data_IF_500460314093
#
_entry.id   IF_500460314093
#
_cell.length_a   1.000
_cell.length_b   1.000
_cell.length_c   1.000
_cell.angle_alpha   90.00
_cell.angle_beta   90.00
_cell.angle_gamma   90.00
#
_symmetry.space_group_name_H-M   'P 1'
#
loop_
_entity.id
_entity.type
_entity.pdbx_description
1 polymer ?
#
# COMPACT_ATOMS: atom_id res chain seq x y z
N UNK A 1 4.41 -13.30 -14.47
CA UNK A 1 5.89 -12.48 -14.71
C UNK A 1 6.57 -11.49 -15.04
N UNK A 2 6.45 -10.42 -14.81
CA UNK A 2 6.99 -8.93 -15.58
C UNK A 2 5.96 -8.72 -16.24
N UNK A 3 5.01 -8.50 -16.92
CA UNK A 3 4.73 -7.87 -17.91
C UNK A 3 3.20 -6.96 -18.28
N UNK A 4 2.78 -6.35 -17.04
CA UNK A 4 1.34 -5.67 -17.01
C UNK A 4 1.33 -4.43 -16.55
N UNK A 5 2.37 -4.09 -15.12
CA UNK A 5 2.30 -2.61 -14.88
C UNK A 5 3.10 -1.57 -15.32
N UNK A 6 4.11 -1.83 -16.07
CA UNK A 6 5.51 -1.43 -16.58
C UNK A 6 5.09 0.25 -17.28
N UNK A 7 3.36 -0.15 -17.60
CA UNK A 7 3.08 0.55 -19.15
C UNK A 7 2.93 2.44 -18.72
N UNK A 8 2.26 2.42 -17.51
CA UNK A 8 2.03 4.00 -17.01
C UNK A 8 2.49 5.06 -16.30
N UNK A 9 3.59 3.92 -15.54
CA UNK A 9 3.88 4.93 -13.89
C UNK A 9 5.56 5.15 -13.77
N UNK A 10 5.94 3.60 -14.83
CA UNK A 10 7.55 3.79 -14.72
C UNK A 10 7.91 4.80 -16.04
N UNK A 11 7.35 5.04 -17.28
CA UNK A 11 7.74 5.63 -18.16
C UNK A 11 8.03 7.21 -17.93
N UNK A 12 7.35 7.86 -16.66
CA UNK A 12 7.04 9.15 -16.55
C UNK A 12 7.76 9.51 -15.69
N UNK A 13 8.47 8.43 -14.76
CA UNK A 13 9.36 8.58 -13.74
C UNK A 13 10.84 8.46 -14.03
N UNK A 14 10.95 7.73 -15.22
CA UNK A 14 12.14 7.23 -15.78
C UNK A 14 13.22 8.63 -15.91
N UNK A 15 12.27 10.03 -16.68
CA UNK A 15 12.68 11.08 -16.48
C UNK A 15 12.78 12.42 -15.36
N UNK A 16 12.62 11.90 -14.78
CA UNK A 16 12.48 12.90 -12.89
C UNK A 16 13.46 12.03 -12.31
N UNK A 17 13.47 10.68 -12.13
CA UNK A 17 13.91 10.10 -10.38
C UNK A 17 15.50 9.53 -11.62
N UNK A 18 16.56 10.45 -11.82
CA UNK A 18 18.43 10.05 -12.26
C UNK A 18 19.00 9.72 -10.82
N UNK A 19 18.46 10.08 -10.14
CA UNK A 19 19.56 10.37 -8.50
C UNK A 19 18.85 9.66 -7.70
N UNK A 20 17.26 8.90 -7.54
CA UNK A 20 17.23 7.77 -6.16
C UNK A 20 16.46 7.07 -6.65
N UNK A 21 16.75 6.01 -7.56
CA UNK A 21 15.91 5.02 -7.92
C UNK A 21 15.70 3.93 -7.09
N UNK A 22 16.62 3.48 -6.15
CA UNK A 22 16.38 2.94 -5.12
C UNK A 22 15.14 3.28 -4.18
N UNK A 23 15.18 4.47 -3.53
CA UNK A 23 14.27 4.39 -2.69
C UNK A 23 12.53 4.30 -3.50
N UNK A 24 12.84 4.64 -4.72
CA UNK A 24 11.08 4.60 -5.32
C UNK A 24 11.03 3.62 -5.80
N UNK A 25 11.80 2.16 -6.22
CA UNK A 25 11.37 1.35 -6.52
C UNK A 25 11.20 0.61 -5.01
N UNK A 26 11.61 0.89 -4.07
CA UNK A 26 11.20 0.44 -2.85
C UNK A 26 9.85 0.96 -2.03
N UNK A 27 9.66 1.75 -2.55
CA UNK A 27 8.36 2.12 -2.43
C UNK A 27 6.89 1.78 -3.34
N UNK A 28 7.38 1.68 -4.35
CA UNK A 28 6.40 0.54 -4.88
C UNK A 28 6.47 -0.90 -4.87
N UNK A 29 7.29 -1.47 -4.89
CA UNK A 29 7.80 -2.56 -3.91
C UNK A 29 7.15 -2.78 -2.61
N UNK A 30 6.91 -1.43 -1.74
CA UNK A 30 6.30 -2.19 -0.27
C UNK A 30 4.70 -1.71 -0.39
N UNK A 31 4.18 -0.67 -1.57
CA UNK A 31 3.23 -0.48 -1.57
C UNK A 31 2.21 -1.83 -2.14
N UNK A 32 2.60 -2.79 -2.99
CA UNK A 32 2.53 -4.09 -3.80
C UNK A 32 2.29 -5.72 -3.15
N UNK A 33 3.75 -5.43 -1.83
CA UNK A 33 3.50 -6.47 -0.58
C UNK A 33 2.52 -5.80 0.37
N UNK A 34 2.37 -4.92 0.62
CA UNK A 34 1.03 -4.35 1.81
C UNK A 34 -0.25 -5.00 1.37
N UNK A 35 -0.81 -5.72 2.61
CA UNK A 35 -2.08 -6.57 2.39
C UNK A 35 -2.98 -5.42 2.08
N UNK A 36 -4.11 -5.93 1.83
CA UNK A 36 -5.20 -5.71 1.15
C UNK A 36 -6.21 -4.98 2.45
N UNK A 37 -6.98 -4.07 2.40
CA UNK A 37 -7.78 -3.48 3.73
C UNK A 37 -8.52 -4.96 4.23
N UNK A 38 -8.94 -5.29 3.61
CA UNK A 38 -9.61 -6.69 4.97
C UNK A 38 -8.31 -7.41 5.45
N UNK A 39 -7.56 -7.85 5.10
CA UNK A 39 -6.65 -8.60 5.37
C UNK A 39 -5.73 -8.42 6.38
N UNK A 40 -5.56 -6.78 6.25
CA UNK A 40 -4.89 -5.79 7.51
C UNK A 40 -6.07 -5.56 8.49
N UNK A 41 -6.82 -5.26 8.23
CA UNK A 41 -8.10 -5.00 9.00
C UNK A 41 -7.74 -6.63 10.45
N UNK A 42 -7.76 -7.81 9.59
CA UNK A 42 -7.97 -9.01 10.37
C UNK A 42 -6.24 -9.60 10.98
N UNK A 43 -5.52 -8.96 10.54
CA UNK A 43 -3.99 -8.65 11.12
C UNK A 43 -4.13 -7.76 12.59
N UNK A 44 -4.94 -7.01 12.93
CA UNK A 44 -5.20 -6.16 13.36
C UNK A 44 -6.09 -6.62 14.72
N UNK A 45 -7.27 -6.86 14.26
CA UNK A 45 -7.81 -7.91 14.92
C UNK A 45 -6.98 -8.86 15.99
N UNK A 46 -6.50 -9.87 14.96
CA UNK A 46 -5.86 -10.73 15.83
C UNK A 46 -4.18 -10.10 16.48
N UNK A 47 -4.12 -9.06 16.44
CA UNK A 47 -3.25 -8.40 17.18
C UNK A 47 -3.62 -7.98 18.57
N UNK A 48 -5.14 -8.52 18.85
CA UNK A 48 -6.11 -8.05 20.04
C UNK A 48 -6.72 -6.97 20.20
N UNK A 49 -7.10 -5.98 18.86
CA UNK A 49 -7.51 -4.92 18.88
C UNK A 49 -9.00 -5.29 18.49
N UNK A 50 -10.00 -4.62 19.24
CA UNK A 50 -11.44 -4.92 18.71
C UNK A 50 -12.28 -4.16 18.08
N UNK A 51 -13.34 -4.14 17.62
CA UNK A 51 -14.25 -3.20 16.54
C UNK A 51 -12.73 -2.58 15.31
N UNK A 52 -12.15 -2.66 14.63
CA UNK A 52 -11.20 -2.72 13.78
C UNK A 52 -12.08 -2.37 12.10
N UNK A 53 -12.18 -1.11 12.06
CA UNK A 53 -12.58 -0.50 10.71
C UNK A 53 -11.56 0.13 9.94
N UNK A 54 -11.97 -0.11 8.80
CA UNK A 54 -11.08 1.09 7.72
C UNK A 54 -11.88 1.69 7.01
N UNK A 55 -11.37 3.49 6.45
CA UNK A 55 -11.99 3.74 5.57
C UNK A 55 -11.44 4.25 4.39
N UNK A 56 -11.47 3.85 3.08
CA UNK A 56 -11.19 4.01 1.67
C UNK A 56 -10.84 5.64 1.50
N UNK A 57 -10.05 5.82 1.41
CA UNK A 57 -9.61 7.68 0.79
C UNK A 57 -9.36 7.80 -0.54
N UNK A 58 -9.53 8.26 -1.61
CA UNK A 58 -8.68 8.53 -2.93
C UNK A 58 -9.53 7.66 -3.73
N UNK A 59 -10.47 6.31 -3.89
CA UNK A 59 -11.26 5.54 -4.21
C UNK A 59 -10.61 4.46 -3.59
N UNK A 60 -9.67 4.01 -2.41
CA UNK A 60 -9.17 3.22 -1.97
C UNK A 60 -7.56 3.04 -2.37
N UNK A 61 -7.07 3.96 -2.96
CA UNK A 61 -5.61 4.11 -2.82
C UNK A 61 -4.71 4.54 -1.60
N UNK A 62 -5.62 4.61 -0.65
CA UNK A 62 -5.18 4.86 0.77
C UNK A 62 -6.05 4.04 1.89
N UNK A 63 -6.19 4.11 2.55
CA UNK A 63 -7.15 3.53 3.81
C UNK A 63 -6.50 4.09 5.03
N UNK A 64 -7.52 4.35 6.17
CA UNK A 64 -7.30 4.49 6.95
C UNK A 64 -8.04 3.52 8.37
N UNK A 65 -7.61 2.29 9.15
CA UNK A 65 -7.46 1.58 9.55
C UNK A 65 -7.63 1.98 11.47
N UNK A 66 -8.93 1.77 11.70
CA UNK A 66 -8.63 2.25 13.00
C UNK A 66 -9.42 0.85 14.15
N UNK A 67 -9.30 1.26 15.52
CA UNK A 67 -9.61 -0.27 16.40
C UNK A 67 -9.10 0.59 18.16
N UNK A 68 -9.84 -0.49 18.93
CA UNK A 68 -9.99 -0.03 20.27
C UNK A 68 -9.11 -0.92 20.85
N UNK A 69 -8.53 -1.42 22.17
CA UNK A 69 -7.57 -2.19 22.99
C UNK A 69 -8.35 -2.13 24.02
N UNK A 70 -8.81 -3.24 24.84
CA UNK A 70 -9.10 -3.50 26.06
C UNK A 70 -7.99 -3.41 27.00
#
# INVERSE_FOLDING_TARGET
LYNLYSFQVIPVLGEVIAADWKSYQYLVESIRRFPDQDEFKGMIEDAGFYKVEYNNLTSGIVAVHSGFKL
#
